data_IF_728042942130
#
_entry.id   IF_728042942130
#
_cell.length_a   1.000
_cell.length_b   1.000
_cell.length_c   1.000
_cell.angle_alpha   90.00
_cell.angle_beta   90.00
_cell.angle_gamma   90.00
#
_symmetry.space_group_name_H-M   'P 1'
#
loop_
_entity.id
_entity.type
_entity.pdbx_description
1 polymer ?
#
# COMPACT_ATOMS: atom_id res chain seq x y z
N UNK A 1 19.74 -16.56 -53.15
CA UNK A 1 18.29 -16.27 -53.38
C UNK A 1 17.92 -17.30 -52.88
N UNK A 2 16.74 -17.37 -51.92
CA UNK A 2 16.17 -16.66 -51.14
C UNK A 2 15.97 -17.06 -49.68
N UNK A 3 16.58 -16.40 -48.57
CA UNK A 3 16.04 -16.67 -47.14
C UNK A 3 15.29 -15.07 -46.91
N UNK A 4 13.94 -16.04 -47.45
CA UNK A 4 12.58 -15.03 -46.83
C UNK A 4 11.84 -15.87 -46.02
N UNK A 5 12.34 -16.38 -45.08
CA UNK A 5 10.82 -17.12 -44.17
C UNK A 5 11.76 -17.00 -42.77
N UNK A 6 11.89 -15.98 -42.58
CA UNK A 6 12.84 -15.63 -41.32
C UNK A 6 13.05 -14.03 -40.63
N UNK A 7 11.66 -13.45 -40.37
CA UNK A 7 10.98 -13.08 -39.24
C UNK A 7 9.30 -12.42 -39.51
N UNK A 8 8.67 -13.61 -39.52
CA UNK A 8 7.61 -13.46 -38.80
C UNK A 8 7.38 -12.00 -37.65
N UNK A 9 7.69 -10.76 -37.52
CA UNK A 9 7.73 -10.58 -36.09
C UNK A 9 6.32 -11.11 -35.11
N UNK A 10 6.93 -11.97 -34.18
CA UNK A 10 5.30 -12.29 -33.06
C UNK A 10 5.07 -11.11 -33.06
N UNK A 11 4.02 -10.88 -33.13
CA UNK A 11 2.86 -9.67 -32.89
C UNK A 11 2.21 -9.79 -31.03
N UNK A 12 2.60 -8.83 -30.60
CA UNK A 12 2.41 -8.69 -28.89
C UNK A 12 0.88 -9.13 -28.97
N UNK A 13 0.91 -9.80 -27.73
CA UNK A 13 -0.33 -10.21 -27.54
C UNK A 13 -0.86 -8.86 -26.68
N UNK A 14 -2.37 -8.72 -27.44
CA UNK A 14 -3.06 -7.43 -27.13
C UNK A 14 -4.17 -7.85 -26.11
N UNK A 15 -3.68 -8.77 -25.90
CA UNK A 15 -5.11 -9.39 -24.53
C UNK A 15 -4.27 -9.75 -23.22
N UNK A 16 -3.22 -9.79 -23.39
CA UNK A 16 -2.24 -10.09 -21.89
C UNK A 16 -2.21 -8.97 -21.30
N UNK A 17 -2.33 -8.61 -20.03
CA UNK A 17 -1.88 -7.53 -19.30
C UNK A 17 -0.47 -8.02 -18.92
N UNK A 18 0.27 -6.73 -19.66
CA UNK A 18 1.86 -6.97 -19.21
C UNK A 18 1.99 -5.19 -18.50
N UNK A 19 2.82 -5.81 -17.14
CA UNK A 19 3.13 -4.41 -16.20
C UNK A 19 4.47 -3.79 -17.31
N UNK A 20 4.53 -2.57 -16.98
CA UNK A 20 5.56 -1.57 -17.22
C UNK A 20 6.69 -2.18 -16.33
N UNK A 21 8.05 -1.94 -16.90
CA UNK A 21 8.77 -2.39 -15.91
C UNK A 21 9.26 -1.04 -14.78
N UNK A 22 9.00 -0.15 -15.59
CA UNK A 22 8.82 0.69 -14.19
C UNK A 22 8.44 1.16 -13.17
N UNK A 23 7.57 0.07 -12.97
CA UNK A 23 6.14 0.26 -11.93
C UNK A 23 6.72 -0.80 -11.28
N UNK A 24 7.44 -1.59 -11.33
CA UNK A 24 8.04 -2.92 -10.52
C UNK A 24 8.80 -1.84 -9.03
N UNK A 25 8.88 -1.16 -9.15
CA UNK A 25 9.28 -0.46 -8.12
C UNK A 25 8.60 0.54 -6.95
N UNK A 26 7.40 0.62 -7.57
CA UNK A 26 6.31 1.20 -7.28
C UNK A 26 5.15 0.27 -6.48
N UNK A 27 5.13 -0.88 -7.21
CA UNK A 27 4.20 -1.95 -6.52
C UNK A 27 4.18 -2.01 -5.28
N UNK A 28 3.31 -2.74 -4.95
CA UNK A 28 3.54 -2.78 -3.35
C UNK A 28 3.66 -5.15 -3.56
N UNK A 29 4.81 -5.08 -2.99
CA UNK A 29 5.53 -6.74 -3.05
C UNK A 29 4.47 -7.44 -3.25
N UNK A 30 4.18 -8.82 -3.52
CA UNK A 30 3.52 -10.02 -4.14
C UNK A 30 4.11 -10.96 -3.96
N UNK A 31 4.25 -11.97 -2.87
CA UNK A 31 4.85 -13.65 -2.71
C UNK A 31 4.12 -14.32 -3.83
N UNK A 32 2.87 -14.17 -4.15
CA UNK A 32 2.18 -14.92 -4.80
C UNK A 32 2.50 -14.59 -6.47
N UNK A 33 3.16 -13.63 -6.56
CA UNK A 33 2.67 -13.00 -7.98
C UNK A 33 4.34 -13.45 -8.90
N UNK A 34 4.57 -13.65 -10.09
CA UNK A 34 5.97 -14.13 -10.68
C UNK A 34 6.90 -12.75 -10.41
N UNK A 35 6.56 -11.67 -10.21
CA UNK A 35 7.24 -10.46 -10.20
C UNK A 35 9.18 -11.00 -9.57
N UNK A 36 9.85 -10.84 -10.27
CA UNK A 36 11.75 -10.56 -9.71
C UNK A 36 11.72 -9.41 -9.08
N UNK A 37 11.02 -9.70 -7.71
CA UNK A 37 10.99 -8.50 -6.61
C UNK A 37 12.69 -8.28 -5.88
N UNK A 38 13.49 -7.15 -5.87
CA UNK A 38 14.87 -6.71 -5.47
C UNK A 38 14.61 -7.66 -4.19
N UNK A 39 16.28 -8.21 -3.61
CA UNK A 39 16.39 -8.73 -2.35
C UNK A 39 16.13 -6.74 -1.98
N UNK A 40 14.76 -7.25 -0.43
CA UNK A 40 15.05 -6.24 0.38
C UNK A 40 15.65 -6.24 1.75
N UNK A 41 16.40 -5.84 2.21
CA UNK A 41 17.13 -5.67 3.48
C UNK A 41 16.85 -4.54 4.60
N UNK A 42 16.64 -4.84 6.05
CA UNK A 42 16.84 -3.63 6.45
C UNK A 42 17.60 -2.43 7.05
N UNK A 43 17.21 -1.41 6.59
CA UNK A 43 17.85 -0.15 7.03
C UNK A 43 18.47 0.36 8.05
N UNK A 44 19.80 -0.42 7.77
CA UNK A 44 20.54 -0.25 9.53
C UNK A 44 20.83 1.39 9.71
N UNK A 45 20.82 2.59 9.33
CA UNK A 45 20.80 3.69 9.38
C UNK A 45 19.11 4.39 9.78
N UNK A 46 18.10 3.55 9.52
CA UNK A 46 16.89 3.87 10.31
C UNK A 46 17.33 3.29 11.90
N UNK A 47 17.32 1.77 11.46
CA UNK A 47 17.58 1.16 13.14
C UNK A 47 18.37 2.36 14.00
N UNK A 48 19.83 2.37 13.44
CA UNK A 48 20.26 3.39 14.18
C UNK A 48 19.71 4.68 14.84
N UNK A 49 19.06 5.11 13.74
CA UNK A 49 18.17 6.52 14.18
C UNK A 49 17.02 6.02 15.20
N UNK A 50 16.61 4.56 14.97
CA UNK A 50 15.66 4.17 16.02
C UNK A 50 15.90 4.50 17.82
N UNK A 51 17.21 3.38 17.60
CA UNK A 51 18.02 3.33 18.56
C UNK A 51 18.63 4.51 19.41
N UNK A 52 18.92 5.25 18.54
CA UNK A 52 19.10 7.01 19.32
C UNK A 52 17.91 7.42 19.96
N UNK A 53 16.79 8.04 19.35
CA UNK A 53 15.71 8.04 20.07
C UNK A 53 15.51 7.04 21.00
N UNK A 54 15.39 6.31 20.93
CA UNK A 54 14.41 5.07 22.39
C UNK A 54 15.85 5.28 23.65
N UNK A 55 17.44 6.03 23.51
CA UNK A 55 17.99 5.74 24.29
C UNK A 55 17.75 7.27 24.92
N UNK A 56 17.52 8.22 23.91
CA UNK A 56 17.24 10.05 24.22
C UNK A 56 15.69 9.96 25.30
N UNK A 57 14.52 9.20 24.44
CA UNK A 57 13.45 9.32 25.23
C UNK A 57 13.16 7.81 26.05
N UNK A 58 14.04 7.07 26.40
CA UNK A 58 13.93 6.41 27.65
C UNK A 58 12.48 6.52 28.63
N UNK A 59 13.06 7.74 29.63
CA UNK A 59 12.64 8.64 30.52
C UNK A 59 11.17 8.62 30.26
N UNK A 60 10.87 9.58 29.57
CA UNK A 60 9.56 10.10 28.93
C UNK A 60 8.32 8.39 28.58
N UNK A 61 8.81 7.51 27.95
CA UNK A 61 8.31 6.62 27.75
C UNK A 61 8.12 5.71 28.96
N UNK A 62 8.95 5.49 29.61
CA UNK A 62 9.08 5.10 31.35
C UNK A 62 8.03 5.99 31.82
N UNK A 63 8.08 6.92 31.96
CA UNK A 63 7.23 7.73 32.51
C UNK A 63 5.58 7.80 32.00
N UNK A 64 5.10 7.76 30.58
CA UNK A 64 4.02 7.25 29.94
C UNK A 64 3.09 5.89 30.30
N UNK A 65 4.59 4.73 30.00
CA UNK A 65 4.55 3.38 30.58
C UNK A 65 3.50 3.48 32.48
N UNK A 66 4.11 4.24 33.02
CA UNK A 66 3.42 4.15 34.16
C UNK A 66 2.03 5.44 34.77
N UNK A 67 1.83 6.12 33.44
CA UNK A 67 0.55 6.42 33.95
C UNK A 67 -0.77 5.67 33.98
N UNK A 68 -1.61 5.84 34.42
CA UNK A 68 -2.94 5.14 35.59
C UNK A 68 -3.71 4.71 33.41
N UNK A 69 -4.18 5.60 32.52
CA UNK A 69 -4.19 4.99 31.61
C UNK A 69 -3.63 3.84 30.54
N UNK A 70 -2.87 3.67 30.89
CA UNK A 70 -1.66 2.19 30.28
C UNK A 70 -2.02 1.12 30.78
N UNK A 71 -2.55 -0.16 30.60
CA UNK A 71 -3.02 -0.88 31.62
C UNK A 71 -1.27 -1.77 31.95
N UNK A 72 -1.56 -2.39 32.86
CA UNK A 72 -0.60 -3.25 33.76
C UNK A 72 0.73 -3.70 32.34
N UNK A 73 -0.82 -4.94 31.50
CA UNK A 73 -0.06 -5.64 30.77
C UNK A 73 0.49 -5.19 29.38
N UNK A 74 0.40 -4.13 29.06
CA UNK A 74 0.96 -2.97 27.81
C UNK A 74 2.15 -2.54 28.74
N UNK A 75 1.78 -1.80 30.38
CA UNK A 75 3.15 -1.23 30.86
C UNK A 75 4.30 -2.45 31.15
N UNK A 76 4.00 -3.43 31.50
CA UNK A 76 5.08 -4.97 31.54
C UNK A 76 5.63 -5.39 30.11
N UNK A 77 4.63 -5.33 29.13
CA UNK A 77 4.91 -5.65 27.90
C UNK A 77 6.01 -4.41 27.52
N UNK A 78 6.07 -3.18 27.79
CA UNK A 78 6.66 -2.33 27.17
C UNK A 78 7.78 -1.77 28.05
N UNK A 79 8.04 -2.44 29.48
CA UNK A 79 9.07 -2.67 30.10
C UNK A 79 10.18 -3.81 29.55
N UNK A 80 9.70 -4.92 29.13
CA UNK A 80 10.05 -6.07 28.98
C UNK A 80 11.18 -5.73 27.66
N UNK A 81 9.87 -4.93 26.78
CA UNK A 81 10.62 -4.06 25.00
C UNK A 81 11.92 -3.55 25.95
N UNK A 82 11.73 -2.64 26.34
CA UNK A 82 13.30 -1.85 27.00
C UNK A 82 13.97 -2.09 27.61
N UNK A 83 14.03 -3.67 28.15
CA UNK A 83 15.14 -4.55 28.70
C UNK A 83 15.95 -5.60 27.71
N UNK A 84 15.20 -5.37 26.48
CA UNK A 84 15.73 -6.17 25.33
C UNK A 84 15.24 -7.51 25.20
N UNK A 85 13.79 -7.42 25.58
CA UNK A 85 12.98 -9.22 25.27
C UNK A 85 11.83 -8.86 24.46
N UNK A 86 12.17 -10.11 23.64
CA UNK A 86 11.21 -9.90 22.57
C UNK A 86 10.20 -10.07 22.51
N UNK A 87 9.33 -8.86 23.00
CA UNK A 87 7.71 -8.57 22.95
C UNK A 87 7.16 -7.27 21.91
N UNK A 88 6.37 -8.31 20.55
CA UNK A 88 6.18 -6.85 19.81
C UNK A 88 4.66 -6.02 20.37
N UNK A 89 3.93 -6.35 21.49
CA UNK A 89 3.42 -5.86 21.53
C UNK A 89 3.74 -4.62 22.28
N UNK A 90 4.93 -4.77 23.51
CA UNK A 90 5.82 -3.96 23.76
C UNK A 90 6.76 -2.95 23.28
N UNK A 91 7.16 -3.69 22.20
CA UNK A 91 7.72 -3.11 21.02
C UNK A 91 6.93 -1.46 20.48
N UNK A 92 5.52 -2.49 19.87
CA UNK A 92 5.05 -1.39 19.57
C UNK A 92 4.86 -0.27 20.59
N UNK A 93 4.25 -0.54 21.33
CA UNK A 93 3.79 0.16 22.79
C UNK A 93 4.92 1.73 22.71
N UNK A 94 5.89 1.49 23.05
CA UNK A 94 7.22 2.23 23.40
C UNK A 94 7.56 3.23 21.91
N UNK A 95 7.42 2.22 20.71
CA UNK A 95 7.08 3.20 19.73
C UNK A 95 5.74 4.15 19.34
N UNK A 96 4.97 4.07 19.81
CA UNK A 96 3.64 4.72 19.76
C UNK A 96 4.09 6.42 20.70
N UNK A 97 4.77 6.06 21.86
CA UNK A 97 5.31 7.17 22.75
C UNK A 97 6.73 7.72 22.42
N UNK A 98 7.34 6.83 21.64
CA UNK A 98 8.93 7.36 20.95
C UNK A 98 8.88 8.54 19.84
N UNK A 99 8.07 7.81 19.02
CA UNK A 99 7.68 8.29 17.47
C UNK A 99 7.55 9.66 17.50
N UNK A 100 6.69 10.37 17.91
CA UNK A 100 5.97 11.26 18.30
C UNK A 100 6.87 12.30 18.76
N UNK A 101 7.41 11.89 20.19
CA UNK A 101 8.74 12.72 20.90
C UNK A 101 9.34 12.65 19.81
N UNK A 102 10.37 11.54 18.84
CA UNK A 102 11.42 12.22 17.74
C UNK A 102 10.80 12.70 16.58
N UNK A 103 9.71 13.31 16.54
CA UNK A 103 8.96 13.94 15.60
C UNK A 103 9.39 13.26 14.07
N UNK A 104 8.87 11.84 14.40
CA UNK A 104 9.18 10.81 13.13
C UNK A 104 7.81 11.31 12.08
N UNK A 105 7.01 11.41 12.75
CA UNK A 105 5.68 12.16 11.12
C UNK A 105 6.22 13.53 10.43
N UNK A 106 7.23 14.23 10.52
CA UNK A 106 7.92 14.76 9.78
C UNK A 106 9.28 14.31 9.05
N UNK A 107 9.56 13.26 9.62
CA UNK A 107 10.32 12.03 8.64
C UNK A 107 10.09 11.68 7.52
N UNK A 108 10.97 11.00 6.49
CA UNK A 108 10.00 10.50 5.43
C UNK A 108 9.67 9.12 5.85
N UNK A 109 10.32 8.63 6.79
CA UNK A 109 10.09 7.03 6.93
C UNK A 109 10.14 6.63 9.15
N UNK A 110 9.06 5.64 9.31
CA UNK A 110 8.64 5.48 10.81
C UNK A 110 10.64 4.05 10.48
N UNK A 111 11.34 4.69 11.61
CA UNK A 111 12.57 4.37 12.04
C UNK A 111 12.36 2.63 12.54
N UNK A 112 11.62 2.70 13.46
CA UNK A 112 11.62 1.73 14.37
C UNK A 112 11.05 -0.23 13.67
N UNK A 113 10.36 0.18 12.44
CA UNK A 113 10.40 -1.24 11.88
C UNK A 113 11.40 -1.94 11.17
N UNK A 114 12.24 -1.08 10.61
CA UNK A 114 13.71 -1.38 10.54
C UNK A 114 14.85 -1.62 12.19
N UNK A 115 14.54 -0.83 13.09
CA UNK A 115 15.13 -1.39 14.59
C UNK A 115 14.79 -2.85 14.79
N UNK A 116 13.41 -3.03 14.73
CA UNK A 116 12.88 -4.48 15.32
C UNK A 116 13.35 -5.71 14.17
N UNK A 117 13.51 -5.09 12.74
CA UNK A 117 13.72 -6.47 11.82
C UNK A 117 15.35 -6.46 12.45
N UNK A 118 16.06 -5.80 12.71
CA UNK A 118 17.70 -5.78 12.56
C UNK A 118 18.17 -6.70 14.08
N UNK A 119 17.39 -6.43 15.32
CA UNK A 119 17.12 -6.60 15.97
C UNK A 119 16.52 -8.27 16.90
N UNK A 120 15.44 -8.49 16.09
CA UNK A 120 14.50 -9.61 16.06
C UNK A 120 14.00 -10.72 15.19
N UNK A 121 14.16 -9.50 13.90
CA UNK A 121 14.06 -10.79 12.69
C UNK A 121 12.95 -9.64 12.09
N UNK A 122 12.50 -10.28 10.66
CA UNK A 122 11.33 -9.82 10.06
C UNK A 122 10.05 -9.87 10.86
N UNK A 123 10.04 -11.68 11.37
CA UNK A 123 9.05 -11.65 11.72
C UNK A 123 8.30 -10.68 12.43
N UNK A 124 9.23 -10.69 13.64
CA UNK A 124 9.37 -9.85 14.56
C UNK A 124 8.50 -8.30 14.38
N UNK A 125 9.12 -8.17 13.44
CA UNK A 125 8.97 -6.55 12.61
C UNK A 125 7.49 -6.67 12.46
N UNK A 126 7.28 -7.51 11.44
CA UNK A 126 5.69 -7.22 10.93
C UNK A 126 4.96 -8.01 12.19
N UNK A 127 5.04 -8.75 13.33
CA UNK A 127 3.81 -8.74 14.50
C UNK A 127 3.68 -7.22 15.21
N UNK A 128 4.87 -6.78 15.36
CA UNK A 128 5.15 -5.11 16.01
C UNK A 128 4.41 -4.57 15.64
N UNK A 129 4.57 -4.07 13.98
CA UNK A 129 4.19 -3.56 13.27
C UNK A 129 2.32 -3.57 13.16
N UNK A 130 2.14 -5.14 13.29
CA UNK A 130 0.42 -5.00 13.48
C UNK A 130 0.13 -4.65 14.82
N UNK A 131 0.79 -5.18 15.42
CA UNK A 131 0.61 -4.72 16.82
C UNK A 131 -0.13 -3.20 17.54
N UNK A 132 1.07 -2.66 16.70
CA UNK A 132 0.96 -1.15 16.87
C UNK A 132 -0.08 -0.92 16.28
N UNK A 133 -0.90 -0.95 14.87
CA UNK A 133 -2.42 -0.90 15.22
C UNK A 133 -3.66 -1.38 15.64
N UNK A 134 -3.47 -2.18 16.53
CA UNK A 134 -4.60 -2.07 17.91
C UNK A 134 -4.26 -1.70 19.04
N UNK A 135 -2.90 -0.51 19.43
CA UNK A 135 -3.04 0.38 20.71
C UNK A 135 -2.99 1.77 19.89
N UNK A 136 -2.89 2.74 20.79
CA UNK A 136 -3.27 3.99 20.84
C UNK A 136 -2.64 4.72 22.57
N UNK A 137 -1.94 5.56 21.94
CA UNK A 137 -1.46 6.60 22.75
C UNK A 137 -2.06 8.03 22.73
N UNK A 138 -2.94 8.08 23.13
CA UNK A 138 -3.45 9.53 23.42
C UNK A 138 -2.60 10.60 23.94
N UNK A 139 -2.28 11.79 22.97
CA UNK A 139 -1.81 13.20 23.91
C UNK A 139 -2.39 14.69 23.18
N UNK A 140 -2.34 15.27 24.34
CA UNK A 140 -2.70 16.56 24.01
C UNK A 140 -1.76 17.60 24.20
N UNK A 141 -1.44 18.81 23.33
CA UNK A 141 -0.85 19.90 23.37
C UNK A 141 -0.74 20.76 24.38
N UNK A 142 -0.15 20.96 24.92
CA UNK A 142 -0.32 22.41 25.92
C UNK A 142 1.46 23.21 26.03
N UNK A 143 1.08 24.25 25.37
CA UNK A 143 2.13 25.00 24.49
C UNK A 143 3.58 24.40 23.77
N UNK A 144 4.32 24.06 24.20
CA UNK A 144 5.41 22.67 23.41
C UNK A 144 5.10 22.15 24.07
N UNK A 145 4.90 21.16 25.31
CA UNK A 145 4.59 20.20 26.01
C UNK A 145 3.52 19.04 25.91
N UNK A 146 3.74 17.82 25.58
CA UNK A 146 2.84 16.77 25.22
C UNK A 146 2.30 16.11 26.81
N UNK A 147 1.30 16.25 26.70
CA UNK A 147 0.40 15.80 27.90
C UNK A 147 -0.22 14.43 27.31
N UNK A 148 0.67 13.26 27.86
CA UNK A 148 -0.09 12.15 27.21
C UNK A 148 -1.35 11.61 28.50
N UNK A 149 -2.08 10.70 27.85
CA UNK A 149 -2.98 9.74 28.75
C UNK A 149 -2.27 8.47 29.47
N UNK A 150 -1.76 7.72 28.51
CA UNK A 150 -1.03 6.38 28.41
C UNK A 150 -1.08 5.86 27.10
N UNK A 151 -0.54 4.60 27.28
CA UNK A 151 -0.86 3.71 25.83
C UNK A 151 -2.03 2.29 26.12
N UNK A 152 -2.61 2.38 25.41
CA UNK A 152 -3.85 1.57 25.76
C UNK A 152 -3.92 0.55 24.49
N UNK A 153 -5.56 -0.08 24.45
CA UNK A 153 -6.21 -0.66 23.07
C UNK A 153 -6.35 0.40 22.42
N UNK A 154 -6.40 0.67 21.02
CA UNK A 154 -7.22 1.42 20.61
C UNK A 154 -8.87 0.91 20.17
N UNK A 155 -9.49 2.11 20.64
CA UNK A 155 -10.95 1.88 20.10
C UNK A 155 -11.42 2.04 18.57
N UNK A 156 -12.74 2.16 18.08
CA UNK A 156 -12.91 2.13 17.13
C UNK A 156 -13.08 3.32 16.37
N UNK A 157 -13.44 4.34 17.11
CA UNK A 157 -14.07 5.82 17.27
C UNK A 157 -12.27 6.75 16.90
N UNK A 158 -11.21 5.85 17.33
CA UNK A 158 -10.26 6.25 17.22
C UNK A 158 -9.11 6.71 15.93
N UNK A 159 -9.51 7.71 15.50
CA UNK A 159 -8.64 7.76 13.91
C UNK A 159 -7.05 8.48 14.42
N UNK A 160 -6.45 8.01 13.41
CA UNK A 160 -5.02 8.06 13.37
C UNK A 160 -5.13 9.02 12.41
N UNK A 161 -4.87 10.49 12.84
CA UNK A 161 -4.21 11.78 12.01
C UNK A 161 -2.76 11.71 12.01
N UNK A 162 -2.12 10.99 12.59
CA UNK A 162 -0.46 11.16 12.84
C UNK A 162 -0.10 10.52 11.33
N UNK A 163 -0.39 10.04 10.37
CA UNK A 163 0.41 8.72 9.33
C UNK A 163 1.49 8.13 10.10
N UNK A 164 1.02 7.04 11.02
CA UNK A 164 1.69 5.97 11.69
C UNK A 164 2.26 4.93 10.31
N UNK A 165 1.17 4.42 9.45
CA UNK A 165 1.01 4.07 8.45
C UNK A 165 0.98 4.21 6.91
N UNK A 166 2.14 4.85 6.88
CA UNK A 166 2.60 5.78 5.67
C UNK A 166 3.24 4.56 4.31
N UNK A 167 2.32 4.47 3.52
CA UNK A 167 2.55 3.56 2.40
C UNK A 167 4.24 3.22 2.44
N UNK A 168 5.01 3.68 2.24
CA UNK A 168 6.47 3.57 2.05
C UNK A 168 7.11 2.55 3.03
N UNK A 169 6.86 2.73 4.96
CA UNK A 169 6.97 1.84 5.85
C UNK A 169 6.40 0.32 6.06
N UNK A 170 5.21 0.47 5.24
CA UNK A 170 4.39 -0.77 5.59
C UNK A 170 4.39 -1.74 3.73
N UNK A 171 4.73 -0.68 2.66
CA UNK A 171 5.46 -1.36 1.60
C UNK A 171 6.74 -1.83 1.99
N UNK A 172 7.84 -1.48 2.31
CA UNK A 172 9.12 -1.88 3.02
C UNK A 172 9.06 -2.99 3.29
N UNK A 173 7.99 -3.18 4.61
CA UNK A 173 8.05 -4.46 5.20
C UNK A 173 7.42 -5.39 4.68
N UNK A 174 6.62 -5.21 3.51
CA UNK A 174 6.05 -6.43 2.27
C UNK A 174 6.81 -7.04 1.97
N UNK A 175 7.74 -5.74 1.26
CA UNK A 175 9.05 -6.13 0.45
C UNK A 175 10.15 -7.19 1.00
N UNK A 176 10.40 -6.99 2.40
CA UNK A 176 10.80 -8.21 3.32
C UNK A 176 10.71 -8.96 3.33
N UNK A 177 9.41 -9.10 3.35
CA UNK A 177 8.07 -10.30 3.62
C UNK A 177 8.65 -11.54 2.14
N UNK A 178 8.13 -10.44 1.07
CA UNK A 178 8.20 -11.27 0.11
C UNK A 178 9.64 -11.68 -0.84
N UNK A 179 10.22 -11.29 -0.36
CA UNK A 179 11.22 -11.60 -0.56
C UNK A 179 12.11 -12.65 0.63
N UNK A 180 11.21 -13.33 2.06
CA UNK A 180 11.93 -13.75 3.05
C UNK A 180 11.72 -15.24 2.59
N UNK A 181 13.27 -15.99 3.14
CA UNK A 181 13.09 -17.83 3.68
C UNK A 181 11.58 -18.12 3.99
N UNK A 182 11.01 -19.14 3.49
CA UNK A 182 9.36 -19.90 3.80
C UNK A 182 9.23 -19.83 5.18
N UNK A 183 10.83 -20.29 6.00
CA UNK A 183 10.92 -20.86 7.13
C UNK A 183 10.19 -19.26 7.84
N UNK A 184 10.87 -18.05 7.68
CA UNK A 184 10.60 -16.45 8.09
C UNK A 184 9.22 -16.29 8.03
N UNK A 185 9.02 -16.74 6.69
CA UNK A 185 7.17 -16.17 6.06
C UNK A 185 6.33 -17.26 6.71
N UNK A 186 6.27 -18.42 7.66
CA UNK A 186 5.78 -19.00 8.12
C UNK A 186 5.50 -18.75 9.83
N UNK A 187 6.84 -18.38 10.46
CA UNK A 187 7.21 -17.52 11.62
C UNK A 187 6.29 -16.80 11.57
N UNK A 188 6.26 -15.41 10.62
CA UNK A 188 5.57 -14.00 10.13
C UNK A 188 3.82 -14.40 10.12
N UNK A 189 3.17 -15.17 9.62
CA UNK A 189 2.11 -16.08 9.46
C UNK A 189 1.62 -15.93 10.86
N UNK A 190 2.25 -16.63 11.87
CA UNK A 190 1.88 -17.33 13.18
C UNK A 190 2.10 -16.20 14.15
N UNK A 191 2.84 -15.32 14.05
CA UNK A 191 3.02 -14.61 14.60
C UNK A 191 1.85 -12.81 14.20
N UNK A 192 1.28 -12.88 12.94
CA UNK A 192 0.58 -12.09 12.74
C UNK A 192 -1.00 -12.34 13.39
N UNK A 193 -1.29 -13.84 12.77
CA UNK A 193 -2.00 -14.47 13.63
C UNK A 193 -2.98 -14.36 14.99
N UNK A 194 -1.85 -14.20 15.83
CA UNK A 194 -2.26 -13.23 17.05
C UNK A 194 -2.12 -12.58 17.84
N UNK A 195 -2.23 -11.20 16.65
CA UNK A 195 -2.31 -9.61 16.43
C UNK A 195 -3.55 -9.18 15.50
N UNK A 196 -4.30 -10.05 14.75
CA UNK A 196 -5.67 -10.05 14.47
C UNK A 196 -6.83 -9.58 14.41
N UNK A 197 -6.66 -8.99 15.99
CA UNK A 197 -7.89 -8.65 17.01
C UNK A 197 -8.84 -7.27 16.05
N UNK A 198 -8.41 -6.12 15.95
CA UNK A 198 -8.71 -5.41 15.85
C UNK A 198 -9.05 -5.34 13.33
N UNK A 199 -9.91 -4.45 13.52
CA UNK A 199 -10.58 -4.48 11.81
C UNK A 199 -9.07 -3.45 10.94
N UNK A 200 -8.03 -3.16 11.46
CA UNK A 200 -7.39 -1.92 10.90
C UNK A 200 -5.77 -3.37 10.89
N UNK A 201 -5.93 -4.39 12.49
CA UNK A 201 -5.26 -5.33 12.49
C UNK A 201 -5.36 -6.54 11.47
N UNK A 202 -6.79 -6.92 11.30
CA UNK A 202 -6.99 -7.61 10.18
C UNK A 202 -6.78 -6.88 8.77
N UNK A 203 -6.79 -5.81 8.06
CA UNK A 203 -6.68 -4.85 6.77
C UNK A 203 -5.07 -5.32 6.77
N UNK A 204 -4.52 -4.33 7.77
CA UNK A 204 -2.88 -4.41 7.72
C UNK A 204 -2.08 -5.91 7.48
N UNK A 205 -2.55 -6.93 8.16
CA UNK A 205 -1.77 -8.62 8.34
C UNK A 205 -2.91 -9.20 6.66
N UNK A 206 -3.81 -8.71 6.23
CA UNK A 206 -3.81 -9.05 5.00
C UNK A 206 -3.66 -8.55 3.62
N UNK A 207 -3.07 -7.34 4.14
CA UNK A 207 -1.78 -6.75 2.95
C UNK A 207 -0.61 -6.96 3.13
N UNK A 208 -0.41 -7.25 4.43
CA UNK A 208 0.91 -8.01 4.76
C UNK A 208 1.47 -9.49 4.33
N UNK A 209 0.20 -10.36 4.14
CA UNK A 209 0.35 -11.40 3.60
C UNK A 209 -0.80 -12.07 2.84
N UNK A 210 -1.23 -10.91 1.36
CA UNK A 210 -2.10 -10.87 0.59
C UNK A 210 -2.18 -12.65 -0.30
N UNK A 211 -1.59 -13.28 0.10
CA UNK A 211 -1.30 -14.68 -0.45
C UNK A 211 -2.52 -15.56 0.67
N UNK A 212 -2.31 -15.15 1.78
CA UNK A 212 -3.49 -15.82 3.09
C UNK A 212 -4.52 -15.26 2.95
N UNK A 213 -5.52 -15.83 1.79
CA UNK A 213 -6.76 -15.55 1.03
C UNK A 213 -7.88 -15.61 1.83
N UNK A 214 -7.79 -16.36 2.79
CA UNK A 214 -8.35 -16.50 4.44
C UNK A 214 -8.65 -15.65 4.96
N UNK A 215 -7.65 -15.01 5.35
CA UNK A 215 -8.05 -13.73 6.14
C UNK A 215 -8.55 -12.62 5.40
N UNK A 216 -8.20 -12.67 4.37
CA UNK A 216 -8.53 -11.36 3.89
C UNK A 216 -10.61 -11.79 3.53
N UNK A 217 -10.82 -12.73 3.30
CA UNK A 217 -12.32 -13.65 3.82
C UNK A 217 -12.81 -13.28 4.85
N UNK A 218 -11.99 -13.21 6.12
CA UNK A 218 -12.50 -13.68 7.12
C UNK A 218 -12.55 -11.81 7.45
N UNK A 219 -11.21 -10.89 6.79
CA UNK A 219 -12.09 -9.34 6.79
C UNK A 219 -13.71 -9.09 6.42
N UNK A 220 -13.64 -9.26 4.98
CA UNK A 220 -14.68 -9.40 4.22
C UNK A 220 -16.01 -9.82 5.13
N UNK A 221 -15.88 -10.97 5.88
CA UNK A 221 -16.89 -11.67 6.53
C UNK A 221 -17.25 -11.00 7.78
N UNK A 222 -16.59 -9.95 8.48
CA UNK A 222 -16.87 -9.39 9.84
C UNK A 222 -18.19 -7.75 9.79
N UNK A 223 -18.96 -8.88 10.56
CA UNK A 223 -20.38 -7.85 10.49
C UNK A 223 -20.25 -6.72 10.79
N UNK A 224 -19.17 -6.53 12.09
CA UNK A 224 -18.82 -5.17 12.76
C UNK A 224 -18.01 -4.07 11.33
N UNK A 225 -17.24 -4.96 10.85
CA UNK A 225 -16.81 -4.06 9.79
C UNK A 225 -17.65 -3.35 8.32
N UNK A 226 -17.96 -2.31 9.21
CA UNK A 226 -18.56 -1.35 8.08
C UNK A 226 -17.15 -0.92 7.52
N UNK A 227 -16.76 -0.34 6.81
CA UNK A 227 -15.94 -0.13 6.03
C UNK A 227 -15.45 1.86 6.37
N UNK A 228 -16.64 2.23 7.22
CA UNK A 228 -16.55 3.36 7.57
C UNK A 228 -15.58 3.23 8.95
N UNK A 229 -15.30 2.38 9.65
CA UNK A 229 -14.49 1.70 10.92
C UNK A 229 -12.94 1.39 10.02
N UNK A 230 -12.34 1.45 9.25
CA UNK A 230 -11.26 1.73 8.66
C UNK A 230 -11.12 3.43 7.93
N UNK A 231 -10.29 4.01 8.89
CA UNK A 231 -10.11 5.81 8.26
C UNK A 231 -9.60 5.71 6.85
N UNK A 232 -10.54 6.65 6.22
CA UNK A 232 -9.92 6.91 4.97
C UNK A 232 -8.44 7.07 4.58
N UNK A 233 -7.86 7.31 5.66
CA UNK A 233 -6.18 7.30 5.82
C UNK A 233 -5.34 6.02 5.04
N UNK A 234 -6.51 5.11 5.94
CA UNK A 234 -5.40 3.94 5.54
C UNK A 234 -6.04 2.74 4.72
N UNK A 235 -6.77 3.54 4.40
CA UNK A 235 -7.73 2.10 2.89
C UNK A 235 -7.08 1.69 2.06
N UNK A 236 -6.22 2.46 1.13
CA UNK A 236 -4.95 2.07 0.58
C UNK A 236 -4.18 0.90 0.74
N UNK A 237 -4.59 0.41 2.10
CA UNK A 237 -4.04 -1.30 2.78
C UNK A 237 -5.13 -2.15 1.78
N UNK A 238 -6.02 -1.97 1.31
CA UNK A 238 -7.69 -2.74 0.99
C UNK A 238 -7.04 -2.67 -0.57
N UNK A 239 -6.86 -1.49 -1.34
CA UNK A 239 -6.32 -1.44 -3.02
C UNK A 239 -5.20 -2.71 -3.50
N UNK A 240 -4.13 -2.56 -2.23
CA UNK A 240 -3.00 -3.28 -2.42
C UNK A 240 -3.29 -4.59 -1.54
N UNK A 241 -4.26 -5.03 -1.36
CA UNK A 241 -4.53 -6.89 -1.01
C UNK A 241 -5.69 -7.12 -1.48
N UNK A 242 -6.60 -6.81 -2.54
CA UNK A 242 -7.90 -7.36 -3.30
C UNK A 242 -7.08 -8.24 -4.24
N UNK A 243 -7.61 -9.36 -4.63
CA UNK A 243 -7.47 -10.33 -5.65
C UNK A 243 -7.92 -9.99 -6.60
N UNK A 244 -9.36 -9.80 -6.65
CA UNK A 244 -10.49 -10.12 -7.75
C UNK A 244 -11.47 -8.50 -7.26
N UNK A 245 -12.22 -8.92 -8.51
CA UNK A 245 -13.01 -7.48 -8.45
C UNK A 245 -14.17 -7.58 -7.22
N UNK A 246 -14.93 -9.03 -6.97
CA UNK A 246 -15.88 -9.21 -6.31
C UNK A 246 -15.23 -8.66 -5.08
N UNK A 247 -14.03 -8.57 -4.41
CA UNK A 247 -13.96 -8.30 -3.16
C UNK A 247 -13.55 -6.40 -3.09
N UNK A 248 -13.48 -6.17 -4.45
CA UNK A 248 -13.50 -4.49 -4.78
C UNK A 248 -14.71 -4.35 -4.41
N UNK A 249 -15.54 -5.07 -4.52
CA UNK A 249 -17.58 -4.79 -4.89
C UNK A 249 -17.53 -4.83 -3.13
N UNK A 250 -17.44 -5.87 -2.49
CA UNK A 250 -17.61 -6.28 -1.45
C UNK A 250 -16.81 -5.05 -0.51
N UNK A 251 -15.99 -4.07 -0.91
CA UNK A 251 -15.45 -2.94 -0.12
C UNK A 251 -16.20 -1.84 -0.48
N UNK A 252 -16.46 -1.72 -1.65
CA UNK A 252 -17.54 -0.69 -1.87
C UNK A 252 -16.11 0.68 -2.20
N UNK A 253 -14.75 0.08 -2.97
CA UNK A 253 -13.67 0.33 -3.35
C UNK A 253 -13.52 1.48 -3.77
N UNK A 254 -12.78 3.07 -3.45
CA UNK A 254 -13.24 3.99 -4.07
C UNK A 254 -11.58 4.80 -4.39
N UNK A 255 -11.14 5.42 -5.27
CA UNK A 255 -9.66 5.44 -5.60
C UNK A 255 -10.12 7.20 -5.38
N UNK A 256 -10.21 7.76 -3.98
CA UNK A 256 -10.18 8.90 -3.14
C UNK A 256 -9.08 9.72 -3.15
N UNK A 257 -9.15 10.92 -2.65
CA UNK A 257 -7.76 11.65 -2.54
C UNK A 257 -6.70 10.56 -1.82
N UNK A 258 -7.07 9.99 -0.74
CA UNK A 258 -5.83 9.47 -0.01
C UNK A 258 -5.50 8.34 -0.18
N UNK A 259 -6.68 7.20 -1.45
CA UNK A 259 -6.01 5.66 -2.02
C UNK A 259 -5.62 5.46 -3.46
N UNK A 260 -5.40 6.80 -3.90
CA UNK A 260 -5.09 7.07 -5.53
C UNK A 260 -3.48 7.32 -5.51
N UNK A 261 -2.44 7.04 -4.80
CA UNK A 261 -0.86 7.07 -5.05
C UNK A 261 -0.77 6.51 -6.28
N UNK A 262 0.57 6.60 -7.07
CA UNK A 262 1.05 6.01 -8.13
C UNK A 262 0.94 4.54 -7.53
N UNK A 263 1.80 4.19 -6.33
CA UNK A 263 1.88 2.68 -5.89
C UNK A 263 0.73 1.83 -5.72
N UNK A 264 -0.39 2.59 -5.30
CA UNK A 264 -1.74 2.26 -5.09
C UNK A 264 -2.28 1.45 -6.17
N UNK A 265 -2.39 2.87 -7.04
CA UNK A 265 -2.73 2.29 -8.47
C UNK A 265 -2.50 0.97 -9.29
N UNK A 266 -1.18 1.58 -9.06
CA UNK A 266 -0.22 0.15 -10.25
C UNK A 266 -0.26 -1.03 -9.43
N UNK A 267 -0.37 -1.22 -8.39
CA UNK A 267 -0.81 -2.58 -7.16
C UNK A 267 -1.81 -2.96 -7.61
N UNK A 268 -3.12 -2.07 -7.97
CA UNK A 268 -4.55 -2.31 -7.85
C UNK A 268 -4.58 -3.13 -9.08
N UNK A 269 -4.57 -2.12 -9.96
CA UNK A 269 -3.72 -2.99 -11.38
C UNK A 269 -3.49 -4.70 -11.19
N UNK A 270 -1.78 -4.91 -10.74
CA UNK A 270 -1.39 -6.08 -10.26
C UNK A 270 -2.00 -6.75 -9.75
N UNK A 271 -3.50 -6.19 -9.01
CA UNK A 271 -4.01 -6.91 -7.81
C UNK A 271 -5.52 -7.75 -9.06
N UNK A 272 -6.08 -6.75 -9.81
CA UNK A 272 -7.39 -7.21 -10.21
C UNK A 272 -7.61 -6.88 -11.72
N UNK A 273 -6.44 -6.77 -12.29
CA UNK A 273 -6.01 -6.55 -13.69
C UNK A 273 -7.23 -5.28 -14.34
N UNK A 274 -7.56 -6.06 -15.52
CA UNK A 274 -8.73 -5.26 -16.49
C UNK A 274 -9.62 -4.64 -15.77
N UNK A 275 -10.26 -5.54 -14.74
CA UNK A 275 -11.59 -5.21 -13.27
C UNK A 275 -11.61 -3.78 -12.51
N UNK A 276 -9.99 -3.51 -13.07
CA UNK A 276 -9.56 -2.07 -11.89
C UNK A 276 -10.57 -1.06 -12.98
N UNK A 277 -10.64 -1.23 -14.57
CA UNK A 277 -11.31 -0.06 -15.02
C UNK A 277 -12.16 1.22 -14.61
N UNK A 278 -13.34 0.51 -13.82
CA UNK A 278 -14.08 1.36 -13.41
C UNK A 278 -13.46 2.42 -12.03
N UNK A 279 -13.44 1.27 -11.47
CA UNK A 279 -12.41 1.93 -10.17
C UNK A 279 -11.19 3.29 -10.66
N UNK A 280 -10.64 3.28 -11.60
CA UNK A 280 -9.39 4.08 -12.23
C UNK A 280 -10.24 5.15 -12.83
N UNK A 281 -11.14 4.57 -13.98
CA UNK A 281 -12.25 5.73 -14.46
C UNK A 281 -12.88 6.73 -13.73
N UNK A 282 -13.54 6.09 -11.95
CA UNK A 282 -13.91 7.32 -11.46
C UNK A 282 -12.88 8.01 -10.51
N UNK A 283 -11.96 7.27 -10.25
CA UNK A 283 -10.55 8.08 -9.75
C UNK A 283 -10.17 9.41 -10.19
N UNK A 284 -9.75 8.73 -11.91
CA UNK A 284 -9.92 9.78 -12.75
C UNK A 284 -10.82 11.30 -12.99
N UNK A 285 -12.41 11.15 -12.25
CA UNK A 285 -13.15 12.08 -12.51
C UNK A 285 -13.22 12.44 -11.03
N UNK A 286 -12.59 12.05 -10.07
CA UNK A 286 -12.36 13.26 -8.58
C UNK A 286 -11.95 14.41 -9.05
N UNK A 287 -12.75 15.02 -8.19
CA UNK A 287 -12.23 16.35 -8.63
C UNK A 287 -10.49 16.59 -7.36
N UNK A 288 -10.02 17.64 -7.66
CA UNK A 288 -8.56 18.15 -7.02
C UNK A 288 -7.31 17.32 -7.14
N UNK A 289 -7.56 16.81 -9.02
CA UNK A 289 -6.77 15.73 -9.37
C UNK A 289 -5.06 16.28 -9.78
N UNK A 290 -4.00 16.15 -8.82
CA UNK A 290 -2.65 16.35 -8.95
C UNK A 290 -1.88 15.94 -10.66
N UNK A 291 -0.94 16.53 -11.04
CA UNK A 291 -0.43 16.18 -12.62
C UNK A 291 -0.01 14.60 -12.66
N UNK A 292 0.43 14.23 -11.20
CA UNK A 292 1.18 12.95 -11.07
C UNK A 292 -0.03 11.87 -10.76
N UNK A 293 -0.61 11.85 -9.52
CA UNK A 293 -1.72 11.46 -10.04
C UNK A 293 -2.57 10.78 -11.20
N UNK A 294 -2.74 12.04 -12.17
CA UNK A 294 -3.97 12.36 -13.82
C UNK A 294 -2.92 11.35 -14.12
N UNK A 295 -1.08 11.34 -14.36
CA UNK A 295 -0.46 10.79 -15.53
C UNK A 295 -0.97 9.27 -15.04
N UNK A 296 -0.50 9.12 -13.61
CA UNK A 296 -0.49 7.15 -12.84
C UNK A 296 -1.78 6.64 -13.90
N UNK A 297 -3.21 7.64 -12.98
CA UNK A 297 -4.00 6.80 -13.55
C UNK A 297 -4.32 6.89 -15.62
N UNK A 298 -4.03 7.43 -15.92
CA UNK A 298 -3.99 7.86 -17.74
C UNK A 298 -3.06 6.46 -17.96
N UNK A 299 -2.20 6.09 -16.96
CA UNK A 299 -0.74 5.44 -17.84
C UNK A 299 -1.30 4.01 -17.55
N UNK A 300 -1.76 3.72 -16.10
CA UNK A 300 -2.95 2.61 -15.78
C UNK A 300 -3.94 2.09 -17.17
N UNK A 301 -5.10 3.24 -17.32
CA UNK A 301 -5.32 2.84 -18.47
C UNK A 301 -5.07 2.49 -19.75
N UNK A 302 -3.72 2.89 -20.11
CA UNK A 302 -2.89 2.59 -21.44
C UNK A 302 -2.58 1.34 -21.14
N UNK A 303 -2.68 0.49 -20.20
CA UNK A 303 -1.92 -0.79 -20.06
C UNK A 303 -2.90 -2.03 -19.74
N UNK A 304 -4.38 -2.06 -19.65
CA UNK A 304 -5.60 -2.58 -19.81
C UNK A 304 -6.10 -2.96 -21.15
N UNK A 305 -5.31 -4.34 -21.30
CA UNK A 305 -5.67 -5.28 -22.57
C UNK A 305 -7.34 -5.04 -22.66
N UNK A 306 -8.21 -3.88 -22.75
CA UNK A 306 -9.67 -4.09 -22.87
C UNK A 306 -9.46 -2.79 -23.64
N UNK A 307 -10.90 -2.98 -24.78
CA UNK A 307 -11.33 -2.19 -25.66
C UNK A 307 -12.09 -0.63 -25.23
N UNK A 308 -13.01 -1.02 -23.62
CA UNK A 308 -13.35 0.10 -22.63
C UNK A 308 -11.91 1.04 -21.97
N UNK A 309 -11.11 0.66 -21.94
CA UNK A 309 -9.70 1.12 -21.33
C UNK A 309 -9.38 2.09 -22.31
N UNK A 310 -9.12 1.49 -23.48
CA UNK A 310 -8.89 2.26 -24.86
C UNK A 310 -10.21 3.59 -25.15
N UNK A 311 -11.31 3.11 -24.80
CA UNK A 311 -12.38 4.22 -25.31
C UNK A 311 -12.38 5.24 -24.30
N UNK A 312 -11.97 4.63 -22.77
CA UNK A 312 -11.78 5.64 -22.00
C UNK A 312 -10.99 6.77 -21.78
N UNK A 313 -9.57 6.27 -22.38
CA UNK A 313 -8.52 7.30 -23.07
C UNK A 313 -9.55 8.08 -23.82
N UNK A 314 -9.83 7.93 -25.13
CA UNK A 314 -10.28 8.69 -26.53
C UNK A 314 -11.36 9.53 -25.63
N UNK A 315 -12.04 8.91 -24.72
CA UNK A 315 -13.12 10.51 -24.21
C UNK A 315 -13.02 10.79 -23.12
N UNK A 316 -11.47 11.01 -22.87
CA UNK A 316 -10.96 12.27 -21.81
C UNK A 316 -9.64 12.87 -22.83
N UNK A 317 -9.85 13.02 -23.84
CA UNK A 317 -8.45 13.19 -24.92
C UNK A 317 -8.02 15.10 -24.61
N UNK A 318 -9.42 15.48 -24.23
CA UNK A 318 -9.24 17.29 -23.98
C UNK A 318 -8.16 17.16 -22.83
N UNK A 319 -8.04 16.26 -22.00
CA UNK A 319 -7.49 16.18 -20.73
C UNK A 319 -5.71 16.56 -20.67
N UNK A 320 -5.09 16.97 -20.22
CA UNK A 320 -4.03 17.07 -19.94
C UNK A 320 -3.05 15.50 -19.98
N UNK A 321 -2.10 15.38 -20.36
CA UNK A 321 -1.74 13.85 -20.93
C UNK A 321 -1.90 12.84 -20.73
N UNK A 322 -3.97 12.72 -21.34
CA UNK A 322 -4.64 11.92 -22.46
C UNK A 322 -3.70 11.48 -23.75
N UNK A 323 -3.62 12.31 -24.48
CA UNK A 323 -3.15 12.14 -25.69
C UNK A 323 -1.85 11.27 -25.83
N UNK A 324 -0.85 11.55 -24.93
CA UNK A 324 0.54 11.08 -24.43
C UNK A 324 0.20 9.29 -24.21
N UNK A 325 -1.03 9.40 -23.06
CA UNK A 325 -1.20 7.97 -22.53
C UNK A 325 -1.98 7.51 -23.93
N UNK A 326 -2.89 7.75 -25.05
CA UNK A 326 -3.79 7.06 -26.03
C UNK A 326 -2.35 6.53 -27.00
N UNK A 327 -1.44 7.32 -27.05
CA UNK A 327 -0.49 6.88 -27.93
C UNK A 327 0.66 5.80 -27.31
N UNK A 328 0.51 5.93 -25.95
CA UNK A 328 1.38 4.93 -25.53
C UNK A 328 0.58 3.35 -25.42
N UNK A 329 -0.86 3.17 -25.22
CA UNK A 329 -1.93 2.46 -25.82
C UNK A 329 -1.60 2.01 -26.85
N UNK A 330 -1.48 2.41 -27.65
CA UNK A 330 -1.55 2.45 -29.59
C UNK A 330 -0.60 1.79 -29.60
N UNK A 331 0.85 2.17 -29.23
CA UNK A 331 2.06 1.31 -29.33
C UNK A 331 1.79 -0.13 -28.81
N UNK A 332 1.27 -0.12 -27.51
CA UNK A 332 1.12 -1.78 -26.91
C UNK A 332 0.08 -2.17 -27.66
N UNK A 333 -1.42 -1.72 -27.97
CA UNK A 333 -2.30 -2.24 -28.47
C UNK A 333 -2.86 -2.15 -29.73
N UNK A 334 -1.48 -2.59 -30.91
CA UNK A 334 -1.97 -1.58 -32.46
C UNK A 334 -3.06 -1.57 -33.41
N UNK A 335 -3.47 -3.41 -33.44
CA UNK A 335 -5.22 -4.06 -33.93
C UNK A 335 -5.79 -3.25 -33.15
N UNK A 336 -5.82 -2.96 -32.17
CA UNK A 336 -7.10 -2.37 -31.01
C UNK A 336 -7.07 -0.86 -31.23
N UNK A 337 -6.03 -0.49 -31.97
CA UNK A 337 -6.10 1.25 -31.71
C UNK A 337 -6.20 1.71 -32.64
N UNK A 338 -5.70 0.84 -34.65
CA UNK A 338 -6.33 1.30 -35.46
C UNK A 338 -7.61 0.86 -35.42
N UNK A 339 -8.50 0.09 -34.89
CA UNK A 339 -9.98 -0.06 -34.71
C UNK A 339 -10.52 0.62 -34.15
N UNK A 340 -9.92 0.76 -33.25
CA UNK A 340 -10.63 2.33 -32.17
C UNK A 340 -10.60 3.64 -32.48
N UNK A 341 -9.58 3.96 -33.10
CA UNK A 341 -9.47 5.46 -33.76
C UNK A 341 -9.85 5.51 -35.19
N UNK A 342 -10.18 4.64 -36.05
CA UNK A 342 -10.79 4.59 -37.10
C UNK A 342 -12.14 5.01 -36.74
N UNK A 343 -13.09 4.27 -36.16
CA UNK A 343 -14.21 3.93 -35.53
C UNK A 343 -14.51 5.55 -34.36
N UNK A 344 -13.80 6.65 -34.05
CA UNK A 344 -13.78 7.54 -33.60
C UNK A 344 -13.22 8.58 -34.32
N UNK A 345 -12.35 8.61 -35.50
CA UNK A 345 -11.99 9.83 -36.22
C UNK A 345 -13.72 10.66 -37.07
N UNK A 346 -14.45 9.65 -37.40
CA UNK A 346 -15.69 10.63 -37.75
C UNK A 346 -16.37 11.22 -36.98
N UNK A 347 -16.00 11.50 -35.57
CA UNK A 347 -16.82 12.44 -34.75
C UNK A 347 -15.95 13.01 -33.92
N UNK A 348 -14.28 13.06 -33.96
CA UNK A 348 -13.58 13.33 -32.82
C UNK A 348 -12.22 13.89 -33.85
N UNK A 349 -11.91 14.76 -34.67
CA UNK A 349 -10.90 15.51 -35.10
C UNK A 349 -9.36 15.12 -34.93
N UNK A 350 -9.35 15.17 -33.07
CA UNK A 350 -8.42 15.11 -32.48
C UNK A 350 -7.55 13.03 -32.55
N UNK A 351 -9.18 12.16 -33.08
CA UNK A 351 -8.47 10.75 -32.88
C UNK A 351 -8.33 10.56 -34.71
N UNK A 352 -8.99 11.56 -35.14
CA UNK A 352 -8.05 11.67 -36.66
C UNK A 352 -6.53 11.76 -37.17
N UNK A 353 -6.23 13.24 -36.10
CA UNK A 353 -4.92 13.08 -36.15
C UNK A 353 -3.70 11.65 -35.87
N UNK A 354 -4.46 11.37 -34.47
CA UNK A 354 -3.59 10.70 -34.23
C UNK A 354 -3.68 9.31 -34.83
N UNK A 355 -4.77 8.85 -35.85
CA UNK A 355 -4.60 8.01 -36.58
C UNK A 355 -3.88 7.82 -37.61
N UNK A 356 -3.15 9.47 -38.42
CA UNK A 356 -2.57 9.93 -39.08
C UNK A 356 -0.92 9.46 -38.86
N UNK A 357 -0.99 9.86 -37.72
CA UNK A 357 0.08 9.52 -36.82
C UNK A 357 0.49 8.08 -36.25
N UNK A 358 -0.35 7.58 -36.59
CA UNK A 358 -0.16 6.04 -35.96
C UNK A 358 0.32 4.99 -37.28
#
# INVERSE_FOLDING_TARGET
MSTTDAAAEARPDENALVLPAAWLRRLHPRRDRPHAWPAARPDRKAAETARAMLAEYRPQVEEVLALPGTPPAVAEAGRAHLRGEPDPVGAAAVALVAAPLGQVAYTRQDPFMDQWAEEHGVAFAASAYVARAGLWAPFGVVGMERRWEGVRERRPEENWSGGWAREDGARRLRALLATAQDEVYAEAAEGLARHRGTLLQKALASYLMPDRRGWFADLLADPEATWAGVYPGDRWLLHCAVADRAEADALELVLDFQSRSPGVITSLVDGIGPAALDLLTDGLDQPHLDADTSRALLDALAVLPVDAAFQALLDRLDRKYAEAAVLAAARRFPARALRLLAAAAGDRPAAADLLAVH
#
